data_IF_443474537160
#
_entry.id   IF_443474537160
#
_cell.length_a   1.000
_cell.length_b   1.000
_cell.length_c   1.000
_cell.angle_alpha   90.00
_cell.angle_beta   90.00
_cell.angle_gamma   90.00
#
_symmetry.space_group_name_H-M   'P 1'
#
loop_
_entity.id
_entity.type
_entity.pdbx_description
1 polymer ?
#
# COMPACT_ATOMS: atom_id res chain seq x y z
N UNK A 1 5.52 5.90 -4.51
CA UNK A 1 5.93 4.64 -4.22
C UNK A 1 5.09 3.66 -3.54
N UNK A 2 5.59 2.64 -3.28
CA UNK A 2 4.78 1.84 -2.28
C UNK A 2 4.83 2.51 -0.84
N UNK A 3 3.70 2.03 -0.11
CA UNK A 3 3.96 1.93 1.47
C UNK A 3 4.10 0.22 1.83
N UNK A 4 5.08 0.27 3.22
CA UNK A 4 4.97 -1.23 3.67
C UNK A 4 4.99 -0.77 5.21
N UNK A 5 4.47 -2.40 5.14
CA UNK A 5 4.19 -2.97 6.67
C UNK A 5 4.83 -2.80 7.52
N UNK A 6 5.53 -2.23 8.73
CA UNK A 6 6.82 -2.70 9.69
C UNK A 6 6.39 -3.57 10.73
N UNK A 7 7.54 -4.12 11.10
CA UNK A 7 7.02 -5.61 12.53
C UNK A 7 6.13 -4.90 13.63
N UNK A 8 5.90 -3.52 13.47
CA UNK A 8 5.02 -3.37 15.02
C UNK A 8 3.75 -3.81 14.53
N UNK A 9 3.35 -4.41 13.36
CA UNK A 9 1.95 -5.19 13.03
C UNK A 9 1.52 -5.96 14.04
N UNK A 10 0.49 -6.10 14.39
CA UNK A 10 -0.28 -7.21 15.00
C UNK A 10 -1.30 -8.09 14.62
N UNK A 11 -1.20 -8.20 13.16
CA UNK A 11 -2.47 -8.91 12.12
C UNK A 11 -3.96 -9.05 12.90
N UNK A 12 -4.02 -7.59 12.65
CA UNK A 12 -5.82 -7.62 13.23
C UNK A 12 -6.69 -7.26 12.40
N UNK A 13 -6.24 -7.11 10.97
CA UNK A 13 -7.36 -6.84 9.68
C UNK A 13 -8.08 -5.69 9.48
N UNK A 14 -7.53 -4.98 10.25
CA UNK A 14 -8.25 -3.54 9.61
C UNK A 14 -8.00 -3.28 8.84
N UNK A 15 -6.50 -3.19 8.50
CA UNK A 15 -6.49 -2.74 6.93
C UNK A 15 -6.43 -3.03 5.52
N UNK A 16 -6.86 -4.26 5.87
CA UNK A 16 -7.16 -5.38 4.70
C UNK A 16 -8.24 -4.41 3.68
N UNK A 17 -9.36 -4.42 4.56
CA UNK A 17 -10.28 -3.69 3.96
C UNK A 17 -10.45 -2.32 3.30
N UNK A 18 -9.71 -1.77 4.17
CA UNK A 18 -9.40 0.10 3.92
C UNK A 18 -8.88 -0.04 2.64
N UNK A 19 -8.01 -0.98 2.02
CA UNK A 19 -6.96 -0.46 1.03
C UNK A 19 -8.02 -0.76 -0.58
N UNK A 20 -8.40 0.39 -0.94
CA UNK A 20 -8.69 0.51 -2.83
C UNK A 20 -8.65 -0.51 -3.27
N UNK A 21 -7.07 -0.79 -3.34
CA UNK A 21 -6.36 -1.21 -4.29
C UNK A 21 -6.46 -2.81 -3.86
N UNK A 22 -6.73 -3.54 -2.75
CA UNK A 22 -6.51 -4.62 -2.21
C UNK A 22 -4.96 -5.01 -2.52
N UNK A 23 -4.17 -4.36 -2.26
CA UNK A 23 -2.77 -3.96 -2.41
C UNK A 23 -2.29 -4.98 -1.15
N UNK A 24 -3.25 -5.11 0.33
CA UNK A 24 -2.08 -5.63 1.65
C UNK A 24 -2.46 -7.17 1.42
N UNK A 25 -1.65 -7.88 1.57
CA UNK A 25 -1.87 -9.22 2.03
C UNK A 25 -1.03 -9.96 3.29
N UNK A 26 -2.22 -10.51 3.75
CA UNK A 26 -1.87 -11.69 5.19
C UNK A 26 -0.27 -12.06 5.16
N UNK A 27 -0.07 -13.07 4.44
CA UNK A 27 1.55 -13.78 4.33
C UNK A 27 1.93 -12.95 2.87
N UNK A 28 3.72 -12.90 3.05
CA UNK A 28 4.48 -12.36 1.99
C UNK A 28 4.32 -13.83 0.75
N UNK A 29 4.49 -15.07 1.49
CA UNK A 29 3.97 -16.36 0.06
C UNK A 29 2.27 -15.93 -0.68
N UNK A 30 1.77 -14.87 -0.17
CA UNK A 30 0.42 -14.78 -0.92
C UNK A 30 0.62 -14.12 -2.13
N UNK A 31 1.24 -12.94 -1.61
CA UNK A 31 1.84 -11.68 -2.61
C UNK A 31 2.84 -12.40 -3.44
N UNK A 32 3.28 -13.42 -3.43
CA UNK A 32 4.67 -13.54 -4.15
C UNK A 32 4.46 -14.59 -5.23
N UNK A 33 3.68 -15.46 -4.59
CA UNK A 33 2.30 -16.60 -5.37
C UNK A 33 1.66 -15.90 -6.38
N UNK A 34 1.24 -14.71 -6.00
CA UNK A 34 0.45 -13.92 -7.37
C UNK A 34 0.67 -13.41 -8.21
N UNK A 35 2.86 -13.60 -7.90
CA UNK A 35 3.87 -12.67 -8.56
C UNK A 35 3.47 -10.97 -8.14
N UNK A 36 3.55 -10.84 -6.85
CA UNK A 36 3.51 -9.24 -6.35
C UNK A 36 4.63 -9.02 -5.95
N UNK A 37 5.26 -7.84 -6.21
CA UNK A 37 6.50 -7.77 -5.45
C UNK A 37 6.51 -6.92 -3.85
N UNK A 38 7.13 -7.23 -3.19
CA UNK A 38 6.67 -6.67 -2.05
C UNK A 38 8.77 -6.47 -1.23
N UNK A 39 8.37 -5.85 -0.64
CA UNK A 39 9.77 -5.08 -0.07
C UNK A 39 10.80 -6.10 0.45
N UNK A 40 12.08 -5.54 0.63
CA UNK A 40 12.41 -6.62 1.63
C UNK A 40 12.88 -6.70 2.84
N UNK A 41 12.76 -7.37 3.52
CA UNK A 41 12.19 -7.35 5.03
C UNK A 41 11.24 -7.22 5.32
N UNK A 42 10.15 -6.86 4.72
CA UNK A 42 8.86 -7.36 4.65
C UNK A 42 8.29 -8.38 5.20
N UNK A 43 7.09 -8.51 6.43
CA UNK A 43 6.47 -10.26 6.65
C UNK A 43 7.88 -11.24 6.58
N UNK A 44 8.76 -11.10 7.27
CA UNK A 44 9.90 -12.22 7.59
C UNK A 44 9.56 -13.13 8.22
N UNK A 45 8.68 -13.01 9.49
CA UNK A 45 8.03 -13.42 10.60
C UNK A 45 7.01 -14.26 10.39
N UNK A 46 6.46 -14.02 9.36
CA UNK A 46 5.17 -14.98 8.79
C UNK A 46 3.87 -14.06 9.64
N UNK A 47 3.95 -13.21 10.28
CA UNK A 47 2.77 -13.21 11.19
C UNK A 47 2.83 -11.37 10.57
N UNK A 48 3.38 -10.59 10.00
CA UNK A 48 3.53 -9.18 9.93
C UNK A 48 2.72 -8.95 8.24
N UNK A 49 1.83 -8.52 8.15
CA UNK A 49 0.97 -8.33 6.67
C UNK A 49 2.05 -7.42 5.68
N UNK A 50 1.95 -7.67 4.63
CA UNK A 50 2.79 -7.07 3.55
C UNK A 50 2.03 -6.26 2.36
N UNK A 51 2.80 -5.07 1.82
CA UNK A 51 2.27 -4.13 1.26
C UNK A 51 2.69 -5.12 -0.52
N UNK A 52 2.32 -5.16 -1.56
CA UNK A 52 2.60 -5.32 -2.95
C UNK A 52 2.95 -3.73 -3.25
N UNK A 53 3.95 -3.34 -4.33
CA UNK A 53 4.36 -2.59 -4.64
C UNK A 53 3.75 -2.05 -6.30
N UNK A 54 3.06 -3.32 -6.81
CA UNK A 54 2.16 -3.75 -8.01
C UNK A 54 1.21 -3.08 -8.14
N UNK A 55 0.95 -2.78 -6.88
CA UNK A 55 -0.74 -2.53 -6.23
C UNK A 55 -0.90 -1.31 -5.77
N UNK A 56 0.08 -0.75 -4.87
CA UNK A 56 0.00 0.22 -3.96
C UNK A 56 0.02 1.15 -4.83
N UNK A 57 -1.01 2.52 -4.28
CA UNK A 57 -1.20 3.64 -4.74
C UNK A 57 -0.64 4.50 -4.08
N UNK A 58 -0.76 4.60 -2.37
CA UNK A 58 -0.42 5.42 -1.67
C UNK A 58 -1.41 5.69 -1.64
N UNK A 59 -2.90 5.35 -1.67
CA UNK A 59 -4.49 5.80 -1.75
C UNK A 59 -4.68 7.19 -3.08
N UNK A 60 -3.36 7.64 -3.54
CA UNK A 60 -3.12 8.63 -4.77
C UNK A 60 -4.51 7.57 -6.02
N UNK A 61 -5.10 8.74 -5.94
CA UNK A 61 -6.59 8.82 -6.83
C UNK A 61 -7.54 8.31 -6.60
N UNK A 62 -7.54 7.94 -5.40
CA UNK A 62 -8.74 7.48 -4.29
C UNK A 62 -9.27 7.98 -2.88
N UNK A 63 -7.97 8.85 -2.50
CA UNK A 63 -8.38 9.50 -1.15
C UNK A 63 -7.14 10.53 -0.94
N UNK A 64 -6.99 11.75 -0.31
CA UNK A 64 -6.54 12.04 0.03
C UNK A 64 -4.78 12.01 1.06
N UNK A 65 -5.15 10.79 1.96
CA UNK A 65 -4.54 10.04 3.05
C UNK A 65 -4.28 8.72 3.07
N UNK A 66 -3.19 7.91 3.13
CA UNK A 66 -3.28 6.52 3.14
C UNK A 66 -4.13 5.85 3.84
N UNK A 67 -5.20 5.03 3.72
CA UNK A 67 -6.06 4.38 4.27
C UNK A 67 -5.70 3.36 5.02
N UNK A 68 -4.94 2.50 4.72
CA UNK A 68 -3.77 1.35 5.70
C UNK A 68 -3.31 2.48 6.74
N UNK A 69 -2.95 3.14 7.15
CA UNK A 69 -2.26 4.32 7.75
C UNK A 69 -3.69 4.79 9.19
N UNK A 70 -4.68 5.16 8.04
CA UNK A 70 -5.77 5.49 9.35
C UNK A 70 -6.36 4.46 9.61
N UNK A 71 -6.52 3.56 9.33
CA UNK A 71 -6.86 2.13 10.09
C UNK A 71 -6.22 1.32 10.64
N UNK A 72 -4.97 1.65 10.89
CA UNK A 72 -4.09 0.56 11.84
C UNK A 72 -4.72 0.82 13.43
N UNK A 73 -5.06 0.54 14.31
CA UNK A 73 -4.83 0.61 15.48
C UNK A 73 -4.04 0.95 16.54
N UNK A 74 -2.65 0.14 15.90
CA UNK A 74 -1.84 0.75 16.69
C UNK A 74 -0.77 1.79 16.09
N UNK A 75 -1.26 2.26 15.22
CA UNK A 75 -0.07 3.65 14.22
C UNK A 75 1.04 2.75 13.57
N UNK A 76 1.29 4.02 13.08
CA UNK A 76 2.61 3.83 12.66
C UNK A 76 3.24 2.73 11.57
N UNK A 77 1.90 1.67 11.98
CA UNK A 77 2.67 0.18 10.64
C UNK A 77 2.97 0.30 10.07
N UNK A 78 2.04 1.00 8.63
CA UNK A 78 1.66 1.32 7.47
C UNK A 78 2.97 2.85 7.03
N UNK A 79 3.57 2.63 7.15
CA UNK A 79 4.78 3.78 6.38
C UNK A 79 5.09 3.79 4.63
N UNK A 80 5.62 5.16 4.74
CA UNK A 80 6.73 4.91 3.03
C UNK A 80 7.51 4.17 3.00
N UNK A 81 7.49 3.48 2.17
CA UNK A 81 8.61 2.68 1.90
C UNK A 81 10.28 3.25 1.34
N UNK A 82 11.30 3.09 1.84
CA UNK A 82 12.43 3.91 1.49
C UNK A 82 12.79 3.36 0.43
N UNK A 83 12.96 2.26 0.30
CA UNK A 83 13.43 1.31 -1.36
C UNK A 83 13.03 1.58 -2.32
N UNK A 84 11.17 1.64 -2.03
CA UNK A 84 10.29 2.42 -3.29
C UNK A 84 9.82 3.60 -3.55
N UNK A 85 10.74 4.53 -3.57
CA UNK A 85 10.15 5.90 -4.26
C UNK A 85 9.41 5.86 -5.30
N UNK A 86 8.23 6.80 -5.76
CA UNK A 86 7.31 6.60 -6.97
C UNK A 86 7.09 7.51 -7.12
N UNK A 87 7.42 8.69 -8.51
CA UNK A 87 5.74 9.72 -7.98
C UNK A 87 4.89 9.84 -8.56
N UNK A 88 4.00 11.21 -7.97
CA UNK A 88 2.44 10.87 -8.42
C UNK A 88 2.16 10.40 -9.69
N UNK A 89 2.81 10.89 -10.78
CA UNK A 89 2.35 10.69 -11.77
C UNK A 89 2.67 9.27 -12.24
N UNK A 90 3.01 8.04 -11.68
CA UNK A 90 3.05 6.75 -11.34
C UNK A 90 2.13 5.98 -10.85
N UNK A 91 1.84 6.54 -9.78
CA UNK A 91 0.79 6.42 -8.63
C UNK A 91 -0.49 6.16 -9.64
N UNK A 92 -0.98 7.92 -9.74
CA UNK A 92 -1.52 7.63 -11.16
C UNK A 92 -1.87 7.08 -11.94
N UNK A 93 -1.03 6.45 -12.82
CA UNK A 93 -1.16 5.57 -13.98
C UNK A 93 -1.44 4.23 -13.25
N UNK A 94 -1.17 4.14 -12.21
CA UNK A 94 -1.66 2.19 -11.63
C UNK A 94 -2.83 2.61 -11.36
N UNK A 95 -3.43 3.58 -10.43
CA UNK A 95 -4.68 3.58 -9.98
C UNK A 95 -5.44 3.27 -11.40
N UNK A 96 -5.27 4.16 -12.23
CA UNK A 96 -6.18 4.19 -13.14
C UNK A 96 -5.87 2.36 -14.49
N UNK A 97 -4.93 2.17 -14.42
CA UNK A 97 -4.55 0.24 -14.19
C UNK A 97 -5.55 -0.02 -13.64
N UNK A 98 -5.17 -0.29 -12.60
CA UNK A 98 -5.98 -1.13 -11.29
C UNK A 98 -7.52 -0.90 -11.26
N UNK A 99 -8.30 0.60 -11.92
CA UNK A 99 -9.56 0.23 -12.19
C UNK A 99 -10.03 1.28 -12.53
N UNK A 100 -9.85 1.15 -14.20
CA UNK A 100 -10.46 1.65 -15.37
C UNK A 100 -11.58 2.08 -15.64
N UNK A 101 -12.68 1.54 -14.51
CA UNK A 101 -14.05 2.40 -14.86
C UNK A 101 -14.20 3.04 -13.49
N UNK A 102 -13.18 3.86 -12.76
CA UNK A 102 -13.72 4.75 -11.49
C UNK A 102 -13.33 5.73 -11.95
N UNK A 103 -14.08 6.80 -11.62
CA UNK A 103 -12.64 8.19 -11.71
C UNK A 103 -11.85 8.36 -11.21
N UNK A 104 -10.24 8.76 -11.23
CA UNK A 104 -9.28 8.70 -10.63
C UNK A 104 -9.21 10.12 -10.49
N UNK A 105 -8.67 10.47 -9.20
CA UNK A 105 -8.83 12.11 -9.01
C UNK A 105 -7.51 12.39 -9.14
N UNK A 106 -7.42 13.14 -9.40
CA UNK A 106 -5.52 13.86 -9.75
C UNK A 106 -5.36 14.74 -8.91
N UNK A 107 -6.06 14.97 -7.89
CA UNK A 107 -6.20 16.08 -6.88
C UNK A 107 -6.27 15.30 -5.68
N UNK A 108 -6.00 13.94 -5.85
CA UNK A 108 -6.05 12.84 -4.13
C UNK A 108 -4.77 12.43 -4.21
N UNK A 109 -4.10 13.51 -3.79
CA UNK A 109 -2.53 13.02 -3.35
C UNK A 109 -1.89 13.54 -2.16
N UNK A 110 -1.55 12.91 -1.33
CA UNK A 110 -0.93 13.25 0.12
C UNK A 110 0.29 13.83 0.18
N UNK A 111 0.36 14.86 1.12
CA UNK A 111 1.88 15.38 1.11
C UNK A 111 3.01 14.21 1.66
N UNK A 112 2.62 13.23 1.72
CA UNK A 112 3.74 12.27 2.36
C UNK A 112 4.74 11.28 0.64
N UNK A 113 3.69 11.82 -0.68
CA UNK A 113 4.48 11.35 -1.25
C UNK A 113 5.83 11.56 -2.00
N UNK A 114 6.67 10.73 -2.32
CA UNK A 114 8.29 11.40 -2.56
C UNK A 114 8.30 10.83 -4.28
N UNK A 115 8.56 11.54 -4.67
CA UNK A 115 9.01 11.75 -6.12
C UNK A 115 8.57 12.74 -7.13
#
# INVERSE_FOLDING_TARGET
MALMINNNCISCDACLAACPNQAIFEKRSDAESGGYRVSDGQGLDGTTYVISHDRCTECVGHFAEPQCASACPIGDCCVPDPLVPESTGVLLERARRLHPQKEIRHDMVWPGVRG
#
